data_IF_631402797911
#
_entry.id   IF_631402797911
#
_cell.length_a   1.000
_cell.length_b   1.000
_cell.length_c   1.000
_cell.angle_alpha   90.00
_cell.angle_beta   90.00
_cell.angle_gamma   90.00
#
_symmetry.space_group_name_H-M   'P 1'
#
loop_
_entity.id
_entity.type
_entity.pdbx_description
1 polymer ?
#
# COMPACT_ATOMS: atom_id res chain seq x y z
N UNK A 1 1.34 -3.35 -73.66
CA UNK A 1 -0.36 -3.33 -73.17
C UNK A 1 -0.14 -4.33 -72.23
N UNK A 2 -1.11 -3.68 -71.60
CA UNK A 2 -0.93 -4.53 -69.88
C UNK A 2 -0.84 -4.45 -69.08
N UNK A 3 -0.28 -3.85 -67.73
CA UNK A 3 -1.71 -3.46 -66.52
C UNK A 3 -1.17 -3.21 -65.48
N UNK A 4 -1.43 -2.28 -64.87
CA UNK A 4 -0.96 -2.17 -63.09
C UNK A 4 -2.03 -2.85 -62.26
N UNK A 5 -2.21 -3.81 -61.13
CA UNK A 5 -3.11 -3.41 -60.62
C UNK A 5 -2.85 -4.33 -59.28
N UNK A 6 -1.90 -4.32 -58.36
CA UNK A 6 -2.27 -5.10 -57.05
C UNK A 6 -0.95 -4.65 -56.02
N UNK A 7 -1.18 -3.55 -55.02
CA UNK A 7 -0.42 -2.93 -54.38
C UNK A 7 -1.13 -1.59 -54.08
N UNK A 8 -1.95 -2.33 -52.81
CA UNK A 8 -3.06 -1.54 -51.93
C UNK A 8 -3.89 -2.32 -50.92
N UNK A 9 -3.50 -3.59 -50.39
CA UNK A 9 -4.59 -4.14 -49.60
C UNK A 9 -3.41 -4.54 -48.12
N UNK A 10 -2.37 -4.54 -48.23
CA UNK A 10 -1.63 -5.12 -47.06
C UNK A 10 -0.81 -3.79 -45.91
N UNK A 11 -1.47 -2.55 -46.24
CA UNK A 11 -0.95 -1.94 -44.84
C UNK A 11 -2.20 -1.61 -43.78
N UNK A 12 -2.98 -1.84 -43.72
CA UNK A 12 -4.46 -1.14 -42.62
C UNK A 12 -4.56 -2.27 -42.06
N UNK A 13 -3.98 -3.55 -42.01
CA UNK A 13 -4.19 -4.33 -40.94
C UNK A 13 -3.12 -4.25 -39.54
N UNK A 14 -1.60 -3.08 -39.80
CA UNK A 14 -1.07 -3.55 -39.12
C UNK A 14 -1.21 -2.32 -37.71
N UNK A 15 -2.54 -1.11 -37.78
CA UNK A 15 -2.41 -0.14 -36.96
C UNK A 15 -3.06 -0.93 -35.88
N UNK A 16 -3.59 -1.71 -35.51
CA UNK A 16 -5.26 -1.68 -34.66
C UNK A 16 -4.53 -2.63 -33.68
N UNK A 17 -3.20 -3.20 -33.42
CA UNK A 17 -2.68 -4.16 -32.45
C UNK A 17 -1.78 -3.04 -31.22
N UNK A 18 -1.47 -1.89 -31.70
CA UNK A 18 -0.86 -1.32 -30.47
C UNK A 18 -1.58 0.35 -29.74
N UNK A 19 -3.03 -0.48 -29.32
CA UNK A 19 -3.68 0.88 -28.37
C UNK A 19 -4.36 -0.20 -27.06
N UNK A 20 -4.05 -1.59 -26.71
CA UNK A 20 -3.98 -1.76 -25.29
C UNK A 20 -3.01 -1.41 -24.47
N UNK A 21 -2.47 -0.49 -24.22
CA UNK A 21 -1.47 0.16 -23.05
C UNK A 21 -2.34 0.48 -21.87
N UNK A 22 -2.78 -1.35 -20.97
CA UNK A 22 -2.83 -1.29 -20.26
C UNK A 22 -2.68 -0.41 -19.02
N UNK A 23 -3.19 1.00 -18.25
CA UNK A 23 -2.90 1.89 -17.63
C UNK A 23 -3.40 0.74 -16.63
N UNK A 24 -1.65 0.17 -16.19
CA UNK A 24 -1.46 -0.74 -14.69
C UNK A 24 -1.40 0.28 -13.71
N UNK A 25 -2.52 1.19 -13.37
CA UNK A 25 -2.83 1.93 -12.31
C UNK A 25 -1.87 0.88 -11.08
N UNK A 26 -0.54 0.99 -10.60
CA UNK A 26 -0.31 0.83 -9.41
C UNK A 26 -0.67 1.64 -8.33
N UNK A 27 -2.07 0.67 -7.71
CA UNK A 27 -2.01 1.43 -7.15
C UNK A 27 -1.07 1.34 -5.42
N UNK A 28 -0.32 2.88 -5.12
CA UNK A 28 0.34 2.63 -4.26
C UNK A 28 -0.18 2.53 -3.19
N UNK A 29 0.52 1.36 -2.52
CA UNK A 29 -0.42 0.68 -1.18
C UNK A 29 0.64 1.46 0.38
N UNK A 30 -0.49 1.80 0.80
CA UNK A 30 0.49 2.58 2.12
C UNK A 30 1.63 1.67 2.88
N UNK A 31 2.52 2.41 3.20
CA UNK A 31 3.53 2.30 3.72
C UNK A 31 4.04 2.80 5.06
N UNK A 32 4.59 1.95 6.27
CA UNK A 32 4.37 2.08 7.32
C UNK A 32 6.25 2.34 7.38
N UNK A 33 6.44 3.82 7.65
CA UNK A 33 7.91 4.21 7.42
C UNK A 33 8.23 4.54 9.08
N UNK A 34 9.31 3.27 9.55
CA UNK A 34 9.94 3.77 10.91
C UNK A 34 11.08 4.72 11.13
N UNK A 35 10.89 5.75 11.30
CA UNK A 35 11.94 6.62 11.92
C UNK A 35 12.59 5.97 13.32
N UNK A 36 14.27 6.19 12.92
CA UNK A 36 14.70 5.22 14.06
C UNK A 36 16.47 5.89 14.07
N UNK A 37 17.24 5.92 15.27
CA UNK A 37 18.28 6.42 15.33
C UNK A 37 19.16 5.77 15.84
N UNK A 38 20.78 5.45 15.69
CA UNK A 38 21.79 4.55 16.70
C UNK A 38 21.77 5.17 18.02
N UNK A 39 21.40 3.80 18.77
CA UNK A 39 21.31 4.44 20.38
C UNK A 39 20.17 4.26 20.64
N UNK A 40 19.32 4.56 19.86
CA UNK A 40 17.65 4.01 20.81
C UNK A 40 17.46 3.20 21.37
N UNK A 41 16.76 3.06 22.57
CA UNK A 41 16.89 1.83 23.33
C UNK A 41 14.97 1.34 23.18
N UNK A 42 14.36 2.82 22.96
CA UNK A 42 13.10 2.19 22.11
C UNK A 42 13.08 1.48 21.22
N UNK A 43 13.41 1.85 19.92
CA UNK A 43 13.56 0.99 19.25
C UNK A 43 14.56 0.27 18.95
N UNK A 44 15.73 -0.83 19.31
CA UNK A 44 16.06 -1.46 20.19
C UNK A 44 15.20 -2.50 20.86
N UNK A 45 13.85 -1.70 21.63
CA UNK A 45 13.54 -2.69 22.02
C UNK A 45 11.92 -2.82 21.46
N UNK A 46 11.69 -2.03 20.45
CA UNK A 46 10.65 -2.35 18.97
C UNK A 46 11.26 -3.49 18.37
N UNK A 47 12.37 -3.57 18.17
CA UNK A 47 13.16 -4.75 17.30
C UNK A 47 12.99 -6.02 17.78
N UNK A 48 13.01 -6.50 18.97
CA UNK A 48 13.10 -7.52 19.64
C UNK A 48 11.28 -7.68 19.85
N UNK A 49 10.79 -7.08 20.41
CA UNK A 49 9.15 -7.60 20.54
C UNK A 49 8.30 -7.39 19.53
N UNK A 50 8.21 -6.54 18.73
CA UNK A 50 7.60 -6.45 16.97
C UNK A 50 8.22 -6.63 15.56
N UNK A 51 9.69 -6.78 15.79
CA UNK A 51 10.35 -6.84 14.35
C UNK A 51 10.07 -8.00 14.10
N UNK A 52 10.49 -9.41 14.73
CA UNK A 52 9.93 -10.63 14.44
C UNK A 52 8.98 -11.17 13.73
N UNK A 53 7.66 -10.40 14.11
CA UNK A 53 6.40 -10.70 14.21
C UNK A 53 5.73 -10.12 12.98
N UNK A 54 5.94 -8.90 13.04
CA UNK A 54 5.48 -7.75 12.05
C UNK A 54 5.25 -8.55 10.61
N UNK A 55 6.38 -8.68 10.22
CA UNK A 55 6.42 -9.41 8.88
C UNK A 55 5.18 -10.42 8.38
N UNK A 56 4.89 -11.23 9.51
CA UNK A 56 3.81 -12.13 9.46
C UNK A 56 2.32 -11.65 9.77
N UNK A 57 2.59 -10.27 9.76
CA UNK A 57 1.10 -10.10 10.40
C UNK A 57 0.02 -10.04 8.96
N UNK A 58 -1.22 -9.58 8.92
CA UNK A 58 -2.10 -9.00 7.99
C UNK A 58 -1.71 -7.25 7.78
N UNK A 59 -1.28 -6.63 8.65
CA UNK A 59 -1.12 -5.50 8.77
C UNK A 59 -0.10 -5.36 8.27
N UNK A 60 1.09 -6.09 8.17
CA UNK A 60 2.50 -5.69 7.14
C UNK A 60 1.92 -6.02 5.39
N UNK A 61 0.69 -6.89 5.22
CA UNK A 61 0.58 -6.75 3.90
C UNK A 61 0.06 -5.74 3.51
N UNK A 62 -0.92 -4.69 4.16
CA UNK A 62 -1.70 -3.70 4.08
C UNK A 62 -0.77 -2.24 4.37
N UNK A 63 0.15 -2.45 5.06
CA UNK A 63 1.43 -1.61 5.14
C UNK A 63 2.26 -1.88 5.58
N UNK A 64 3.65 -2.21 4.37
CA UNK A 64 4.95 -3.17 4.95
C UNK A 64 5.73 -2.17 5.62
N UNK A 65 6.59 -2.11 6.54
CA UNK A 65 7.36 -1.46 7.17
C UNK A 65 8.82 -1.19 6.32
N UNK A 66 9.10 0.09 6.37
CA UNK A 66 10.42 0.46 5.68
C UNK A 66 10.75 1.26 7.20
N UNK A 67 12.33 1.19 7.17
CA UNK A 67 13.37 1.88 8.11
C UNK A 67 13.73 2.52 7.77
N UNK A 68 14.20 3.67 8.35
CA UNK A 68 15.05 4.58 7.89
C UNK A 68 15.81 5.23 9.45
N UNK A 69 17.05 5.51 9.21
CA UNK A 69 17.97 5.81 10.12
C UNK A 69 18.33 6.82 10.16
N UNK A 70 17.78 8.15 11.03
CA UNK A 70 18.23 9.40 11.02
C UNK A 70 19.66 9.79 11.17
N UNK A 71 20.51 9.04 11.90
CA UNK A 71 21.83 9.19 12.05
C UNK A 71 22.76 8.42 10.59
N UNK A 72 21.91 8.11 9.90
CA UNK A 72 23.00 7.49 8.41
C UNK A 72 22.31 8.37 6.93
N UNK A 73 21.09 8.25 7.21
CA UNK A 73 20.43 8.42 5.76
C UNK A 73 20.34 9.88 5.69
N UNK A 74 21.37 10.37 4.89
CA UNK A 74 20.94 11.96 4.97
C UNK A 74 20.34 12.76 3.44
N UNK A 75 19.76 11.38 2.63
CA UNK A 75 18.56 12.04 1.34
C UNK A 75 17.28 11.35 2.33
N UNK A 76 16.94 12.12 3.01
CA UNK A 76 15.67 11.91 3.77
C UNK A 76 14.17 12.18 2.94
N UNK A 77 13.45 12.05 2.34
CA UNK A 77 12.52 12.11 1.47
C UNK A 77 11.33 12.46 2.81
N UNK A 78 12.46 13.45 3.74
CA UNK A 78 11.39 14.14 5.18
C UNK A 78 10.13 15.04 4.64
N UNK A 79 9.46 14.46 3.55
CA UNK A 79 7.81 15.24 3.38
C UNK A 79 7.17 15.56 4.39
N UNK A 80 7.63 15.25 5.22
CA UNK A 80 6.54 14.67 6.55
C UNK A 80 7.34 16.00 7.51
N UNK A 81 6.71 17.02 8.39
CA UNK A 81 7.19 17.58 9.58
C UNK A 81 8.71 16.77 10.39
N UNK A 82 9.25 17.85 11.37
CA UNK A 82 10.06 16.90 11.32
C UNK A 82 10.24 16.05 12.66
N UNK A 83 10.85 15.16 12.51
CA UNK A 83 11.01 13.49 13.56
C UNK A 83 11.43 14.14 14.78
N UNK A 84 11.05 14.43 15.76
CA UNK A 84 11.79 14.73 17.33
C UNK A 84 12.26 13.54 17.82
N UNK A 85 10.87 12.89 18.11
CA UNK A 85 11.10 11.48 18.85
C UNK A 85 11.99 10.04 17.90
N UNK A 86 12.20 9.21 18.64
CA UNK A 86 12.63 7.63 17.93
C UNK A 86 12.04 6.66 19.37
N UNK A 87 11.40 5.74 18.82
CA UNK A 87 10.56 5.81 17.15
C UNK A 87 9.78 6.36 16.73
N UNK A 88 9.74 7.10 15.46
CA UNK A 88 8.30 7.28 15.14
C UNK A 88 8.01 6.73 13.74
N UNK A 89 6.17 6.20 14.13
CA UNK A 89 6.17 5.50 12.79
C UNK A 89 5.40 6.24 11.63
N UNK A 90 5.36 6.35 10.78
CA UNK A 90 4.68 7.39 9.53
C UNK A 90 3.71 6.02 8.83
N UNK A 91 2.60 6.35 8.59
CA UNK A 91 1.72 6.20 7.70
C UNK A 91 2.07 6.94 6.58
N UNK A 92 2.70 6.12 5.23
CA UNK A 92 2.38 7.02 4.09
C UNK A 92 1.83 6.17 3.31
N UNK A 93 0.65 6.85 2.46
CA UNK A 93 -0.47 6.42 1.43
C UNK A 93 -0.16 7.63 0.31
N UNK A 94 0.22 6.89 -0.96
CA UNK A 94 0.54 7.86 -2.38
C UNK A 94 1.63 9.00 -1.93
N UNK A 95 2.31 8.39 -1.19
CA UNK A 95 3.81 9.43 -1.17
C UNK A 95 3.26 10.71 0.22
N UNK A 96 1.89 10.28 0.48
CA UNK A 96 1.65 11.52 1.76
C UNK A 96 1.79 10.89 3.26
N UNK A 97 2.05 11.38 4.34
CA UNK A 97 1.51 11.03 5.53
C UNK A 97 -0.07 11.25 5.51
N UNK A 98 -0.30 9.77 6.13
CA UNK A 98 -1.72 9.90 6.54
C UNK A 98 -1.87 10.42 8.12
N UNK A 99 -0.63 9.74 8.70
CA UNK A 99 -0.84 10.39 10.05
C UNK A 99 0.73 9.14 10.66
N UNK A 100 1.00 9.31 12.17
CA UNK A 100 2.13 8.91 13.04
C UNK A 100 1.37 8.37 14.22
N UNK A 101 2.59 7.65 14.49
CA UNK A 101 2.96 7.36 16.02
C UNK A 101 3.84 7.43 16.32
N UNK A 102 4.60 8.59 17.58
CA UNK A 102 5.96 8.75 17.99
C UNK A 102 5.80 7.86 19.20
N UNK A 103 7.44 7.13 19.47
CA UNK A 103 7.63 6.15 20.73
C UNK A 103 6.73 5.20 20.32
N UNK A 104 7.62 4.47 21.03
CA UNK A 104 7.49 2.89 21.87
C UNK A 104 7.15 2.66 22.81
N UNK A 105 5.65 2.23 23.42
CA UNK A 105 5.45 2.08 24.58
C UNK A 105 4.98 0.96 25.48
N UNK A 106 5.28 -0.37 24.33
CA UNK A 106 5.03 -1.57 24.39
C UNK A 106 4.06 -2.43 23.13
N UNK A 107 4.27 -3.87 23.08
CA UNK A 107 3.25 -4.74 21.73
C UNK A 107 1.88 -4.42 22.29
N UNK A 108 1.02 -4.40 23.09
CA UNK A 108 -0.24 -4.10 23.19
C UNK A 108 -0.53 -2.70 22.94
N UNK A 109 -0.18 -1.35 22.81
CA UNK A 109 0.16 -0.06 22.90
C UNK A 109 -0.06 -0.12 21.26
N UNK A 110 0.96 -0.82 20.98
CA UNK A 110 2.06 -0.54 19.48
C UNK A 110 0.59 -0.97 18.75
N UNK A 111 -0.01 -2.44 18.77
CA UNK A 111 -0.91 -2.74 17.58
C UNK A 111 -2.34 -1.78 18.16
N UNK A 112 -2.41 -1.18 19.03
CA UNK A 112 -4.14 -0.80 18.90
C UNK A 112 -4.04 0.65 18.14
N UNK A 113 -2.46 1.14 18.70
CA UNK A 113 -2.74 2.72 18.13
C UNK A 113 -2.09 2.41 16.42
N UNK A 114 -1.84 1.34 15.91
CA UNK A 114 -1.29 1.16 14.11
C UNK A 114 -2.81 0.68 13.76
N UNK A 115 -3.26 -0.12 14.29
CA UNK A 115 -4.70 -0.99 14.03
C UNK A 115 -5.59 0.78 13.50
N UNK A 116 -5.94 1.83 14.85
CA UNK A 116 -6.37 3.30 14.74
C UNK A 116 -6.07 3.38 13.34
N UNK A 117 -4.13 3.80 13.28
CA UNK A 117 -3.56 4.71 12.57
C UNK A 117 -4.10 4.20 10.89
N UNK A 118 -4.08 3.03 10.65
CA UNK A 118 -4.79 2.28 9.31
C UNK A 118 -6.36 1.88 9.45
N UNK A 119 -6.93 2.29 10.46
CA UNK A 119 -8.65 2.98 10.08
C UNK A 119 -8.87 4.17 9.26
N UNK A 120 -7.75 5.14 9.29
CA UNK A 120 -7.91 6.33 8.43
C UNK A 120 -7.44 6.52 6.66
N UNK A 121 -7.09 4.86 6.72
CA UNK A 121 -6.97 4.45 4.93
C UNK A 121 -8.26 4.54 4.86
N UNK A 122 -8.62 4.81 3.18
CA UNK A 122 -9.67 4.23 2.62
C UNK A 122 -10.13 3.00 2.76
N UNK A 123 -10.78 2.54 2.96
CA UNK A 123 -10.93 1.19 2.91
C UNK A 123 -10.73 0.47 1.65
N UNK A 124 -9.61 0.00 0.97
CA UNK A 124 -9.90 -0.62 -0.19
C UNK A 124 -10.41 -2.61 0.70
N UNK A 125 -11.68 -2.11 -1.11
CA UNK A 125 -12.40 -3.42 -0.88
C UNK A 125 -11.88 -4.84 -1.12
N UNK A 126 -11.47 -5.66 -0.37
CA UNK A 126 -11.44 -6.77 -0.66
C UNK A 126 -11.20 -7.33 -2.37
N UNK A 127 -9.73 -7.34 -2.53
CA UNK A 127 -9.82 -7.83 -4.09
C UNK A 127 -10.16 -9.16 -4.01
N UNK A 128 -11.25 -9.73 -4.51
CA UNK A 128 -12.23 -10.98 -4.49
C UNK A 128 -13.53 -11.49 -4.20
N UNK A 129 -13.89 -10.58 -3.69
CA UNK A 129 -15.41 -10.28 -3.26
C UNK A 129 -16.30 -10.25 -4.28
N UNK A 130 -15.93 -10.86 -5.35
CA UNK A 130 -17.08 -11.29 -6.09
C UNK A 130 -18.40 -11.41 -6.09
N UNK A 131 -18.97 -10.06 -5.39
CA UNK A 131 -20.50 -10.12 -5.18
C UNK A 131 -21.26 -11.06 -6.34
N UNK A 132 -21.39 -12.31 -5.61
CA UNK A 132 -22.45 -13.32 -6.24
C UNK A 132 -23.72 -12.92 -5.97
N UNK A 133 -24.65 -12.09 -6.79
CA UNK A 133 -25.63 -11.71 -6.53
C UNK A 133 -26.52 -12.51 -6.14
N UNK A 134 -26.84 -13.06 -4.97
CA UNK A 134 -27.76 -14.34 -4.59
C UNK A 134 -28.75 -13.81 -4.48
N UNK A 135 -29.82 -13.45 -5.38
CA UNK A 135 -30.93 -13.27 -5.07
C UNK A 135 -31.93 -14.35 -4.83
N UNK A 136 -32.02 -14.29 -3.31
CA UNK A 136 -33.01 -14.43 -2.21
C UNK A 136 -34.35 -14.49 -3.21
N UNK A 137 -34.73 -15.68 -3.88
CA UNK A 137 -36.45 -15.43 -4.46
C UNK A 137 -36.78 -15.75 -2.66
N UNK A 138 -37.54 -14.84 -2.13
CA UNK A 138 -38.04 -15.58 -1.30
C UNK A 138 -39.73 -15.63 -1.70
N UNK A 139 -40.19 -17.45 -1.88
CA UNK A 139 -41.14 -17.84 -2.09
C UNK A 139 -41.69 -17.63 -1.13
N UNK A 140 -43.17 -16.49 -1.61
CA UNK A 140 -44.00 -16.35 -0.40
C UNK A 140 -45.23 -17.74 -0.83
N UNK A 141 -45.58 -18.21 0.31
CA UNK A 141 -46.12 -19.11 0.23
C UNK A 141 -47.19 -18.23 1.53
N UNK A 142 -48.34 -17.75 0.72
CA UNK A 142 -49.80 -18.19 1.05
C UNK A 142 -50.26 -19.09 1.33
N UNK A 143 -51.56 -19.24 2.30
CA UNK A 143 -52.00 -20.22 2.37
C UNK A 143 -53.59 -21.12 1.29
#
# INVERSE_FOLDING_TARGET
MHSARATGIAIRAFSALCAIFVLVSTADAAELVMYRRDGCPYCARWDREIGPIYSKTEISRRAPIRMVNLSRDRDLPIKHGPIIFTPTFVLVENGQEVGRMEGYTGDEFFWVRLANLLATLPQQAPKGASVRDETVVIAERAP
#
